data_IF_820675712567
#
_entry.id   IF_820675712567
#
_cell.length_a   1.000
_cell.length_b   1.000
_cell.length_c   1.000
_cell.angle_alpha   90.00
_cell.angle_beta   90.00
_cell.angle_gamma   90.00
#
_symmetry.space_group_name_H-M   'P 1'
#
loop_
_entity.id
_entity.type
_entity.pdbx_description
1 polymer ?
#
# COMPACT_ATOMS: atom_id res chain seq x y z
N UNK A 1 10.74 -21.21 -11.14
CA UNK A 1 10.93 -19.64 -11.34
C UNK A 1 11.58 -19.61 -9.85
N UNK A 2 12.07 -20.26 -8.76
CA UNK A 2 12.43 -20.69 -7.53
C UNK A 2 14.10 -19.91 -7.98
N UNK A 3 14.69 -19.14 -7.00
CA UNK A 3 16.17 -18.55 -7.36
C UNK A 3 16.18 -17.59 -8.36
N UNK A 4 15.45 -17.11 -9.33
CA UNK A 4 15.31 -15.99 -10.21
C UNK A 4 14.98 -14.81 -9.55
N UNK A 5 13.99 -14.95 -8.65
CA UNK A 5 13.45 -13.75 -8.39
C UNK A 5 13.08 -13.47 -6.49
N UNK A 6 13.51 -12.19 -5.75
CA UNK A 6 13.30 -12.21 -4.69
C UNK A 6 12.24 -12.65 -4.40
N UNK A 7 11.19 -11.83 -5.15
CA UNK A 7 9.60 -11.66 -4.56
C UNK A 7 8.71 -11.93 -5.88
N UNK A 8 7.66 -12.16 -5.86
CA UNK A 8 6.46 -12.47 -6.98
C UNK A 8 5.15 -12.00 -6.23
N UNK A 9 4.98 -11.01 -6.69
CA UNK A 9 3.92 -10.69 -6.67
C UNK A 9 2.81 -10.69 -7.62
N UNK A 10 1.01 -11.58 -7.35
CA UNK A 10 0.37 -11.43 -7.79
C UNK A 10 -1.02 -10.37 -7.40
N UNK A 11 -1.34 -9.98 -8.51
CA UNK A 11 -2.11 -8.60 -8.61
C UNK A 11 -3.51 -9.77 -9.12
N UNK A 12 -4.17 -9.44 -7.81
CA UNK A 12 -5.44 -9.93 -8.33
C UNK A 12 -6.89 -9.42 -8.38
N UNK A 13 -7.86 -9.62 -8.79
CA UNK A 13 -9.29 -8.81 -9.73
C UNK A 13 -10.05 -8.45 -8.15
N UNK A 14 -10.76 -7.18 -7.86
CA UNK A 14 -11.75 -7.20 -6.99
C UNK A 14 -12.20 -8.07 -6.39
N UNK A 15 -12.75 -8.18 -5.60
CA UNK A 15 -13.97 -9.64 -5.09
C UNK A 15 -13.70 -10.67 -4.52
N UNK A 16 -14.48 -11.79 -4.42
CA UNK A 16 -14.01 -13.23 -3.38
C UNK A 16 -13.67 -14.23 -4.27
N UNK A 17 -13.43 -14.19 -5.64
CA UNK A 17 -13.84 -14.87 -6.74
C UNK A 17 -12.76 -16.09 -6.36
N UNK A 18 -13.12 -17.28 -7.81
CA UNK A 18 -12.13 -18.30 -7.55
C UNK A 18 -10.13 -17.97 -7.80
N UNK A 19 -10.12 -16.81 -8.70
CA UNK A 19 -9.02 -16.39 -8.84
C UNK A 19 -8.23 -16.26 -7.47
N UNK A 20 -8.76 -15.34 -6.63
CA UNK A 20 -8.19 -15.41 -5.03
C UNK A 20 -7.60 -16.70 -4.37
N UNK A 21 -8.55 -17.22 -4.55
CA UNK A 21 -8.51 -18.61 -3.77
C UNK A 21 -7.45 -19.71 -4.24
N UNK A 22 -7.39 -19.29 -5.47
CA UNK A 22 -6.13 -20.11 -6.14
C UNK A 22 -4.37 -18.94 -5.90
N UNK A 23 -5.03 -17.90 -6.01
CA UNK A 23 -3.57 -17.22 -5.57
C UNK A 23 -3.05 -17.34 -3.77
N UNK A 24 -3.95 -17.42 -3.32
CA UNK A 24 -3.94 -17.53 -1.73
C UNK A 24 -3.47 -19.21 -1.50
N UNK A 25 -3.78 -19.82 -2.13
CA UNK A 25 -3.06 -21.32 -1.65
C UNK A 25 -1.84 -21.21 -2.30
N UNK A 26 -0.98 -20.58 -3.44
CA UNK A 26 0.25 -20.56 -3.61
C UNK A 26 1.17 -19.34 -3.40
N UNK A 27 0.42 -18.49 -2.15
CA UNK A 27 1.27 -17.29 -1.55
C UNK A 27 1.67 -17.72 -0.26
N UNK A 28 2.55 -17.10 0.59
CA UNK A 28 3.46 -17.16 1.84
C UNK A 28 2.95 -16.32 2.28
N UNK A 29 2.14 -15.17 1.69
CA UNK A 29 1.39 -13.90 2.63
C UNK A 29 0.51 -13.29 1.68
N UNK A 30 -0.73 -12.67 2.21
CA UNK A 30 -1.76 -12.10 1.42
C UNK A 30 -1.32 -10.26 1.87
N UNK A 31 -1.19 -9.34 0.95
CA UNK A 31 -1.71 -8.06 1.05
C UNK A 31 -3.54 -7.61 1.04
N UNK A 32 -4.05 -7.24 1.97
CA UNK A 32 -5.62 -7.27 1.68
C UNK A 32 -5.26 -5.74 1.89
N UNK A 33 -5.88 -4.66 0.68
CA UNK A 33 -5.86 -3.50 0.68
C UNK A 33 -7.21 -2.81 0.91
N UNK A 34 -7.54 -2.28 1.53
CA UNK A 34 -9.10 -1.33 2.08
C UNK A 34 -8.63 0.20 1.37
N UNK A 35 -9.91 0.66 1.23
CA UNK A 35 -10.07 1.76 1.01
C UNK A 35 -10.70 1.79 2.51
N UNK A 36 -10.78 3.25 2.76
CA UNK A 36 -11.80 3.83 3.87
C UNK A 36 -13.59 4.07 4.01
N UNK A 37 -13.83 2.77 3.48
CA UNK A 37 -15.47 2.65 3.63
C UNK A 37 -16.02 1.67 4.36
N UNK A 38 -17.52 1.63 4.75
CA UNK A 38 -17.73 0.55 5.72
C UNK A 38 -17.76 -0.52 4.42
N UNK A 39 -18.05 -0.76 2.92
CA UNK A 39 -18.10 -1.46 2.13
C UNK A 39 -16.90 -2.50 1.99
N UNK A 40 -15.98 -1.77 1.73
CA UNK A 40 -14.43 -2.30 1.92
C UNK A 40 -14.07 -2.79 2.98
N UNK A 41 -14.32 -2.44 4.64
CA UNK A 41 -14.55 -3.12 5.27
C UNK A 41 -15.13 -4.46 5.33
N UNK A 42 -16.18 -4.74 5.16
CA UNK A 42 -17.42 -5.94 4.97
C UNK A 42 -16.58 -7.08 4.18
N UNK A 43 -16.23 -6.27 2.99
CA UNK A 43 -15.32 -7.05 2.47
C UNK A 43 -13.94 -7.76 2.58
N UNK A 44 -13.21 -7.04 3.34
CA UNK A 44 -12.34 -7.50 3.90
C UNK A 44 -12.36 -8.46 4.94
N UNK A 45 -13.19 -8.58 6.06
CA UNK A 45 -13.59 -9.29 6.56
C UNK A 45 -13.74 -10.60 6.34
N UNK A 46 -14.82 -10.74 5.31
CA UNK A 46 -15.15 -12.28 4.35
C UNK A 46 -13.88 -12.50 3.79
N UNK A 47 -12.77 -11.79 2.95
CA UNK A 47 -11.52 -12.24 2.42
C UNK A 47 -10.58 -13.27 3.71
N UNK A 48 -10.73 -12.06 4.80
CA UNK A 48 -10.15 -12.88 6.01
C UNK A 48 -10.25 -14.29 6.09
N UNK A 49 -12.19 -14.43 6.15
CA UNK A 49 -12.07 -15.31 6.53
C UNK A 49 -12.35 -16.60 5.66
N UNK A 50 -12.27 -16.26 4.54
CA UNK A 50 -11.43 -17.27 3.22
C UNK A 50 -9.95 -17.76 3.08
N UNK A 51 -9.09 -17.14 3.61
CA UNK A 51 -7.42 -17.12 3.71
C UNK A 51 -7.79 -18.50 3.92
N UNK A 52 -6.06 -19.27 3.21
CA UNK A 52 -5.78 -20.75 4.61
C UNK A 52 -5.17 -19.97 5.80
N UNK A 53 -5.14 -20.89 6.73
CA UNK A 53 -4.81 -20.49 8.12
C UNK A 53 -3.08 -20.26 8.09
N UNK A 54 -2.56 -21.01 7.12
CA UNK A 54 -0.94 -20.72 6.39
C UNK A 54 -0.75 -19.97 5.92
N UNK A 55 -1.81 -18.37 5.32
CA UNK A 55 -1.01 -17.72 4.66
C UNK A 55 -1.47 -16.34 5.25
N UNK A 56 -0.14 -16.01 5.88
CA UNK A 56 0.17 -14.94 7.12
C UNK A 56 -0.99 -13.54 5.73
N UNK A 57 -1.55 -12.65 6.71
CA UNK A 57 -2.84 -12.19 5.94
C UNK A 57 -2.21 -10.38 6.79
N UNK A 58 -1.68 -9.57 6.00
CA UNK A 58 -1.80 -7.99 6.32
C UNK A 58 -2.75 -7.19 5.72
N UNK A 59 -3.22 -6.39 6.42
CA UNK A 59 -4.57 -5.40 5.70
C UNK A 59 -3.70 -3.70 5.83
N UNK A 60 -3.88 -3.22 4.60
CA UNK A 60 -3.32 -1.74 4.22
C UNK A 60 -4.51 -1.08 4.28
N UNK A 61 -4.67 0.15 4.67
CA UNK A 61 -5.75 1.17 4.55
C UNK A 61 -5.25 2.08 3.49
N UNK A 62 -5.88 1.70 2.33
CA UNK A 62 -5.17 3.10 1.03
C UNK A 62 -6.10 4.28 1.01
N UNK A 63 -5.38 5.34 0.19
CA UNK A 63 -6.17 6.27 0.22
C UNK A 63 -6.79 7.04 1.12
N UNK A 64 -6.34 6.73 2.74
CA UNK A 64 -7.09 7.65 3.69
C UNK A 64 -6.70 9.02 4.08
N UNK A 65 -7.81 9.86 4.06
CA UNK A 65 -8.14 11.49 3.85
C UNK A 65 -8.38 10.88 5.19
N UNK A 66 -7.71 11.85 5.84
CA UNK A 66 -8.32 12.24 7.63
C UNK A 66 -9.10 13.12 7.99
N UNK A 67 -10.27 13.06 8.44
CA UNK A 67 -11.28 14.47 8.28
C UNK A 67 -12.18 14.87 7.09
N UNK A 68 -11.94 13.65 6.31
CA UNK A 68 -12.71 13.74 4.69
C UNK A 68 -13.45 12.79 4.84
N UNK A 69 -12.54 11.25 5.22
CA UNK A 69 -13.29 10.42 5.07
C UNK A 69 -14.44 10.05 5.70
N UNK A 70 -15.63 9.22 5.64
CA UNK A 70 -16.71 8.94 6.83
C UNK A 70 -16.26 7.79 7.60
N UNK A 71 -15.66 7.39 7.89
CA UNK A 71 -14.96 6.64 8.76
C UNK A 71 -13.17 6.99 9.45
N UNK A 72 -13.55 7.01 10.64
CA UNK A 72 -12.12 7.40 11.08
C UNK A 72 -10.95 6.69 11.17
N UNK A 73 -9.92 7.05 11.57
CA UNK A 73 -8.57 5.63 11.78
C UNK A 73 -9.06 4.74 12.83
N UNK A 74 -8.94 5.13 13.88
CA UNK A 74 -9.84 4.73 15.08
C UNK A 74 -10.70 3.44 14.89
N UNK A 75 -12.09 4.01 13.88
CA UNK A 75 -13.03 3.11 13.61
C UNK A 75 -12.07 1.68 12.78
N UNK A 76 -11.58 2.18 12.01
CA UNK A 76 -11.06 1.31 10.87
C UNK A 76 -10.09 0.26 11.81
N UNK A 77 -9.22 0.98 12.61
CA UNK A 77 -8.05 -0.13 13.48
C UNK A 77 -9.20 -1.21 14.69
N UNK A 78 -10.41 -0.42 14.94
CA UNK A 78 -11.47 -1.68 15.96
C UNK A 78 -11.30 -3.11 14.99
N UNK A 79 -11.63 -2.65 13.93
CA UNK A 79 -11.81 -4.46 12.89
C UNK A 79 -10.40 -5.34 12.34
N UNK A 80 -9.29 -4.41 12.61
CA UNK A 80 -7.99 -5.17 12.28
C UNK A 80 -7.22 -5.25 13.16
N UNK A 81 -6.91 -6.93 13.93
CA UNK A 81 -6.01 -7.40 14.70
C UNK A 81 -5.04 -6.74 14.55
N UNK A 82 -4.15 -6.36 15.49
CA UNK A 82 -2.79 -6.04 15.32
C UNK A 82 -1.92 -6.68 14.67
N UNK A 83 -1.48 -8.22 15.01
CA UNK A 83 -0.70 -8.84 14.05
C UNK A 83 -1.17 -9.10 12.77
N UNK A 84 -2.24 -8.25 12.17
CA UNK A 84 -2.85 -8.17 10.38
C UNK A 84 -2.74 -6.59 10.25
N UNK A 85 -2.08 -5.62 10.84
CA UNK A 85 -2.25 -4.75 10.31
C UNK A 85 -0.90 -4.05 9.76
N UNK A 86 -0.74 -3.76 8.33
CA UNK A 86 0.23 -3.86 7.77
C UNK A 86 0.70 -2.34 7.19
N UNK A 87 -0.42 -1.66 7.54
CA UNK A 87 -0.21 0.22 7.27
C UNK A 87 -1.23 1.08 6.96
N UNK A 88 -1.36 2.10 6.74
CA UNK A 88 -2.00 3.22 6.52
C UNK A 88 -1.32 3.80 5.36
N UNK A 89 -1.39 3.75 4.06
CA UNK A 89 -1.15 4.55 2.82
C UNK A 89 -2.10 5.74 2.89
N UNK A 90 -1.60 7.30 3.31
CA UNK A 90 -2.48 8.22 2.93
C UNK A 90 -2.84 8.91 1.59
N UNK A 91 -3.89 9.33 1.63
CA UNK A 91 -4.53 10.06 -0.05
C UNK A 91 -3.22 11.33 -0.12
N UNK A 92 -2.67 11.19 -1.47
CA UNK A 92 -1.98 12.31 -1.51
C UNK A 92 -2.44 12.61 -3.44
N UNK A 93 -2.59 14.00 -3.39
CA UNK A 93 -3.01 14.19 -4.70
C UNK A 93 -2.10 14.46 -5.63
N UNK A 94 -0.78 14.54 -5.23
CA UNK A 94 0.70 14.34 -5.99
C UNK A 94 0.27 12.83 -6.57
N UNK A 95 0.14 11.78 -5.84
CA UNK A 95 0.06 10.57 -6.21
C UNK A 95 -0.96 10.28 -7.22
N UNK A 96 -2.36 10.63 -6.89
CA UNK A 96 -3.22 10.85 -8.08
C UNK A 96 -2.84 11.43 -9.37
N UNK A 97 -2.16 12.38 -8.99
CA UNK A 97 -1.11 13.15 -10.94
C UNK A 97 -0.29 12.62 -11.45
N UNK A 98 0.51 12.09 -10.90
CA UNK A 98 1.30 11.15 -11.28
C UNK A 98 0.94 9.35 -12.03
N UNK A 99 -0.36 8.97 -11.17
CA UNK A 99 -0.77 8.38 -11.86
C UNK A 99 -1.56 8.10 -12.99
N UNK A 100 -2.55 9.73 -13.11
CA UNK A 100 -2.90 9.98 -14.70
C UNK A 100 -2.10 10.28 -15.84
N UNK A 101 -0.82 10.08 -15.29
CA UNK A 101 0.34 10.28 -16.10
C UNK A 101 1.30 9.23 -16.65
N UNK A 102 0.85 8.03 -15.66
CA UNK A 102 1.29 6.68 -15.89
C UNK A 102 3.17 6.80 -15.14
N UNK A 103 3.19 7.70 -14.02
CA UNK A 103 4.51 7.94 -13.17
C UNK A 103 4.15 7.25 -12.16
N UNK A 104 5.40 6.51 -11.69
CA UNK A 104 5.60 5.73 -10.54
C UNK A 104 5.61 6.90 -9.04
N UNK A 105 4.94 6.96 -8.34
CA UNK A 105 4.53 7.74 -6.83
C UNK A 105 6.09 7.62 -5.97
N UNK A 106 6.78 6.69 -6.29
CA UNK A 106 8.53 6.29 -5.30
C UNK A 106 9.06 7.19 -5.79
N UNK A 107 9.22 8.35 -7.21
CA UNK A 107 10.08 9.58 -6.79
C UNK A 107 10.30 10.39 -6.07
N UNK A 108 9.44 10.37 -5.03
CA UNK A 108 9.50 11.51 -3.99
C UNK A 108 9.35 10.57 -2.88
N UNK A 109 10.80 11.04 -2.22
CA UNK A 109 11.42 10.34 -0.75
C UNK A 109 11.03 11.14 0.28
N UNK A 110 10.63 12.29 -0.01
CA UNK A 110 10.59 13.24 0.71
C UNK A 110 8.83 13.62 1.33
N UNK A 111 8.24 13.02 1.16
CA UNK A 111 6.65 13.36 1.36
C UNK A 111 5.70 12.06 1.89
N UNK A 112 4.62 12.29 2.24
CA UNK A 112 3.83 11.36 3.89
C UNK A 112 4.22 10.49 2.92
N UNK A 113 3.17 10.46 1.65
CA UNK A 113 2.89 8.66 0.67
C UNK A 113 3.85 7.87 0.93
N UNK A 114 5.08 8.71 0.81
CA UNK A 114 6.20 7.72 0.08
C UNK A 114 6.86 7.28 1.07
N UNK A 115 6.66 7.77 2.57
CA UNK A 115 7.36 7.45 3.80
C UNK A 115 6.43 6.24 4.10
N UNK A 116 4.95 6.49 4.17
CA UNK A 116 3.95 5.31 4.57
C UNK A 116 3.98 3.85 3.42
N UNK A 117 4.89 4.32 2.56
CA UNK A 117 5.23 3.18 1.41
C UNK A 117 6.35 2.43 2.33
N UNK A 118 7.00 3.16 2.79
CA UNK A 118 8.42 2.54 2.90
C UNK A 118 8.04 1.66 3.83
N UNK A 119 7.41 2.28 5.22
CA UNK A 119 6.80 1.47 6.20
C UNK A 119 6.37 0.45 5.96
N UNK A 120 4.70 0.47 5.50
CA UNK A 120 4.21 -0.73 4.53
C UNK A 120 5.12 -1.80 4.13
N UNK A 121 6.07 -1.60 3.31
CA UNK A 121 6.97 -2.60 2.75
C UNK A 121 8.23 -2.91 3.83
N UNK A 122 8.28 -2.03 4.99
CA UNK A 122 9.04 -3.04 6.29
C UNK A 122 8.14 -3.41 7.13
N UNK A 123 7.31 -3.23 7.12
CA UNK A 123 6.19 -4.14 8.08
C UNK A 123 6.01 -5.03 7.36
N UNK A 124 5.50 -5.53 6.11
CA UNK A 124 5.15 -6.47 5.31
C UNK A 124 6.30 -7.56 4.94
N UNK A 125 6.98 -6.83 4.79
CA UNK A 125 8.64 -7.82 4.34
C UNK A 125 9.51 -8.00 5.00
N UNK A 126 10.04 -6.95 6.14
CA UNK A 126 10.92 -7.48 6.98
C UNK A 126 10.49 -7.57 8.30
N UNK A 127 9.14 -7.42 8.77
CA UNK A 127 8.73 -7.82 10.03
C UNK A 127 8.66 -7.02 11.00
N UNK A 128 8.96 -5.76 11.14
CA UNK A 128 9.42 -4.16 11.77
C UNK A 128 7.78 -3.90 12.32
N UNK A 129 7.80 -3.80 13.43
CA UNK A 129 6.54 -2.84 13.68
C UNK A 129 6.85 -1.57 14.04
N UNK A 130 5.76 -0.90 13.83
CA UNK A 130 5.61 0.91 14.29
C UNK A 130 4.49 0.85 15.03
N UNK A 131 5.03 2.05 15.87
CA UNK A 131 3.46 2.26 16.84
C UNK A 131 2.57 3.34 16.46
N UNK A 132 1.46 3.25 16.67
CA UNK A 132 0.26 4.00 16.07
C UNK A 132 0.44 5.22 15.73
N UNK A 133 1.15 5.91 17.01
CA UNK A 133 1.80 7.46 17.11
C UNK A 133 2.85 7.89 15.25
N UNK A 134 3.01 7.24 14.67
CA UNK A 134 3.89 7.00 13.67
C UNK A 134 3.20 6.83 12.19
N UNK A 135 1.90 6.25 12.24
CA UNK A 135 0.94 6.14 11.29
C UNK A 135 0.47 7.78 11.21
N UNK A 136 -0.23 8.11 12.69
CA UNK A 136 -0.89 9.61 13.13
C UNK A 136 -0.13 10.35 12.23
N UNK A 137 1.70 10.43 12.72
CA UNK A 137 2.05 11.37 12.23
C UNK A 137 2.21 11.27 10.60
N UNK A 138 2.60 10.28 10.08
CA UNK A 138 1.96 10.02 8.68
C UNK A 138 0.65 10.79 8.07
N UNK A 139 -0.31 10.16 8.88
CA UNK A 139 -1.78 10.78 8.40
C UNK A 139 -1.61 12.69 8.30
N UNK A 140 -0.96 13.15 9.23
CA UNK A 140 -1.06 14.25 9.52
C UNK A 140 -0.24 15.22 8.39
N UNK A 141 1.13 15.01 8.38
CA UNK A 141 1.93 15.07 7.02
C UNK A 141 0.81 15.30 5.98
N UNK A 142 0.31 14.10 5.81
CA UNK A 142 -0.46 14.27 4.22
C UNK A 142 -1.14 15.33 4.30
N UNK A 143 -1.80 15.79 5.56
CA UNK A 143 -2.87 16.36 5.24
C UNK A 143 -2.39 17.74 5.11
N UNK A 144 -1.03 18.17 5.23
CA UNK A 144 -0.90 19.25 5.06
C UNK A 144 -0.53 19.40 3.71
N UNK A 145 0.46 18.30 3.73
CA UNK A 145 0.85 18.29 1.82
C UNK A 145 0.10 18.74 1.01
N UNK A 146 -1.36 17.76 1.17
CA UNK A 146 -2.88 18.09 0.58
C UNK A 146 -3.62 19.16 0.29
N UNK A 147 -3.23 20.17 1.89
CA UNK A 147 -3.71 21.93 1.83
C UNK A 147 -2.63 22.66 0.75
N UNK A 148 -1.04 22.27 0.63
CA UNK A 148 -0.45 23.41 -0.03
C UNK A 148 -0.85 23.60 -1.86
N UNK A 149 -0.94 24.13 -2.03
CA UNK A 149 -1.22 24.35 -3.44
C UNK A 149 -0.11 24.06 -4.51
N UNK A 150 0.12 22.96 -4.95
CA UNK A 150 1.55 22.53 -6.00
C UNK A 150 1.58 24.04 -6.89
N UNK A 151 2.50 24.39 -6.63
CA UNK A 151 3.74 25.41 -6.96
C UNK A 151 4.68 24.62 -7.84
N UNK A 152 4.55 24.10 -9.16
CA UNK A 152 5.26 23.78 -10.08
C UNK A 152 5.28 22.15 -10.41
N UNK A 153 4.44 21.23 -11.12
CA UNK A 153 4.42 20.04 -11.39
C UNK A 153 5.59 19.70 -11.89
N UNK A 154 5.99 20.69 -12.49
CA UNK A 154 7.57 20.31 -13.91
C UNK A 154 8.79 19.85 -12.65
N UNK A 155 9.44 19.97 -11.85
CA UNK A 155 10.26 19.70 -11.20
C UNK A 155 10.23 18.23 -10.33
N UNK A 156 9.05 17.83 -10.94
CA UNK A 156 8.79 16.71 -10.19
C UNK A 156 9.11 15.54 -11.17
N UNK A 157 9.03 15.28 -12.21
CA UNK A 157 9.61 14.60 -13.00
C UNK A 157 10.81 14.43 -13.64
N UNK A 158 12.01 15.09 -12.77
CA UNK A 158 13.73 14.75 -12.88
C UNK A 158 14.37 14.09 -11.99
N UNK A 159 13.19 12.89 -11.84
CA UNK A 159 14.44 11.97 -10.31
C UNK A 159 13.96 10.55 -10.92
N UNK A 160 15.01 9.96 -11.46
CA UNK A 160 14.38 8.00 -11.59
C UNK A 160 13.97 7.54 -11.07
N UNK A 161 13.33 6.78 -11.64
CA UNK A 161 12.16 5.86 -10.45
C UNK A 161 13.18 4.97 -10.17
N UNK A 162 12.67 4.38 -8.55
CA UNK A 162 13.15 3.33 -7.98
C UNK A 162 13.05 2.06 -8.53
N UNK A 163 11.57 1.70 -9.33
CA UNK A 163 11.81 0.53 -10.05
C UNK A 163 11.50 1.00 -12.05
N UNK A 164 12.16 -0.05 -12.41
CA UNK A 164 12.02 0.10 -13.62
C UNK A 164 11.37 -1.08 -14.24
N UNK A 165 10.33 -1.02 -15.48
CA UNK A 165 9.73 -2.11 -16.22
C UNK A 165 10.84 -2.85 -17.21
N UNK A 166 10.96 -4.19 -16.70
CA UNK A 166 11.91 -4.88 -17.79
C UNK A 166 10.71 -5.84 -18.36
N UNK A 167 10.41 -4.91 -19.95
CA UNK A 167 10.11 -5.48 -21.02
C UNK A 167 10.01 -6.72 -21.35
N UNK A 168 11.48 -7.61 -21.02
CA UNK A 168 11.78 -8.71 -21.54
C UNK A 168 11.45 -9.60 -20.80
N UNK A 169 11.06 -9.45 -19.70
CA UNK A 169 11.51 -10.50 -18.10
C UNK A 169 10.11 -10.18 -17.83
N UNK A 170 8.70 -9.54 -18.30
CA UNK A 170 7.47 -9.39 -17.69
C UNK A 170 7.24 -8.88 -16.38
N UNK A 171 8.56 -8.78 -15.96
CA UNK A 171 8.80 -8.23 -14.31
C UNK A 171 9.38 -6.91 -13.78
N UNK A 172 8.87 -6.28 -12.79
CA UNK A 172 9.62 -5.39 -11.92
C UNK A 172 10.85 -5.67 -11.83
N UNK A 173 11.95 -5.05 -11.23
CA UNK A 173 13.37 -5.37 -11.56
C UNK A 173 13.35 -4.27 -9.68
N UNK A 174 13.58 -4.52 -8.46
CA UNK A 174 13.81 -3.66 -7.37
C UNK A 174 15.75 -3.23 -7.74
N UNK A 175 16.21 -2.26 -7.97
CA UNK A 175 17.39 -2.00 -7.95
C UNK A 175 17.62 -1.25 -6.62
N UNK A 176 18.43 -2.16 -5.62
CA UNK A 176 19.06 -1.57 -4.47
C UNK A 176 20.12 -0.60 -4.91
N UNK A 177 19.93 0.58 -4.28
CA UNK A 177 21.54 1.31 -4.23
C UNK A 177 22.12 1.19 -2.91
N UNK A 178 23.26 0.75 -3.69
CA UNK A 178 24.38 0.43 -2.56
C UNK A 178 24.54 2.06 -1.92
#
# INVERSE_FOLDING_TARGET
IDGIYDFILIDCPAGIGTGIKFAAKISDFAIIVLAPSWASKRNAEKMILMMPENVRSYIVLNQFNEGNDKISFEEMMTCIDDDMFGGVIPFSRIATQLSHYGELQTYRNDCAFADALQCVINVVFKGREYPVSRWRYILHAAKKENGVALKGSESILKKRPIFSWDRNRMAYKWRHRR
#
